data_IF_791158441874
#
_entry.id   IF_791158441874
#
_cell.length_a   1.000
_cell.length_b   1.000
_cell.length_c   1.000
_cell.angle_alpha   90.00
_cell.angle_beta   90.00
_cell.angle_gamma   90.00
#
_symmetry.space_group_name_H-M   'P 1'
#
loop_
_entity.id
_entity.type
_entity.pdbx_description
1 polymer ?
#
# COMPACT_ATOMS: atom_id res chain seq x y z
N UNK A 1 -24.04 19.43 -10.38
CA UNK A 1 -25.22 18.26 -11.02
C UNK A 1 -24.54 17.32 -9.71
N UNK A 2 -25.29 16.91 -8.58
CA UNK A 2 -24.86 16.04 -7.90
C UNK A 2 -25.00 14.40 -8.60
N UNK A 3 -24.54 13.65 -8.22
CA UNK A 3 -24.47 12.10 -9.03
C UNK A 3 -25.43 11.80 -7.79
N UNK A 4 -26.02 11.36 -7.80
CA UNK A 4 -26.82 10.43 -6.82
C UNK A 4 -26.61 9.30 -7.44
N UNK A 5 -25.24 8.65 -6.95
CA UNK A 5 -25.02 7.34 -6.91
C UNK A 5 -26.74 6.11 -6.70
N UNK A 6 -26.72 5.46 -7.37
CA UNK A 6 -28.08 4.81 -7.36
C UNK A 6 -27.47 3.30 -5.82
N UNK A 7 -27.72 3.19 -4.70
CA UNK A 7 -27.48 2.75 -3.30
C UNK A 7 -27.43 1.46 -3.29
N UNK A 8 -26.89 0.89 -4.17
CA UNK A 8 -26.67 -0.57 -3.93
C UNK A 8 -25.89 -0.80 -2.67
N UNK A 9 -25.19 -0.39 -2.39
CA UNK A 9 -24.26 -0.42 -0.82
C UNK A 9 -25.25 -0.15 0.17
N UNK A 10 -26.51 0.42 0.40
CA UNK A 10 -27.25 0.58 1.27
C UNK A 10 -27.54 -0.66 1.80
N UNK A 11 -28.11 -1.31 0.80
CA UNK A 11 -28.92 -2.29 0.78
C UNK A 11 -28.13 -3.80 0.71
N UNK A 12 -26.16 -4.16 1.08
CA UNK A 12 -25.80 -4.84 1.27
C UNK A 12 -25.56 -5.47 2.76
N UNK A 13 -25.96 -6.62 3.13
CA UNK A 13 -26.26 -7.14 4.38
C UNK A 13 -24.42 -7.46 4.64
N UNK A 14 -23.88 -6.57 5.94
CA UNK A 14 -22.43 -6.58 6.21
C UNK A 14 -21.96 -7.86 6.77
N UNK A 15 -22.59 -9.15 7.85
CA UNK A 15 -22.20 -9.84 8.06
C UNK A 15 -21.90 -10.74 7.09
N UNK A 16 -22.69 -11.29 5.89
CA UNK A 16 -21.63 -12.51 5.50
C UNK A 16 -20.10 -12.00 4.97
N UNK A 17 -20.25 -10.86 4.41
CA UNK A 17 -19.23 -9.85 3.60
C UNK A 17 -18.15 -10.12 4.58
N UNK A 18 -18.10 -9.68 6.42
CA UNK A 18 -17.53 -9.62 6.97
C UNK A 18 -16.68 -10.69 7.73
N UNK A 19 -17.48 -11.73 7.14
CA UNK A 19 -17.24 -13.14 7.44
C UNK A 19 -16.38 -13.97 6.50
N UNK A 20 -16.97 -13.26 5.03
CA UNK A 20 -16.33 -14.09 4.38
C UNK A 20 -14.62 -13.78 3.42
N UNK A 21 -14.43 -14.28 2.55
CA UNK A 21 -12.88 -14.28 2.37
C UNK A 21 -12.73 -12.43 1.40
N UNK A 22 -12.39 -11.93 2.29
CA UNK A 22 -12.20 -10.15 1.36
C UNK A 22 -11.30 -10.19 -0.06
N UNK A 23 -9.84 -10.94 0.36
CA UNK A 23 -9.06 -11.31 -0.34
C UNK A 23 -9.62 -11.55 -1.56
N UNK A 24 -10.20 -12.68 -1.93
CA UNK A 24 -10.92 -13.15 -2.81
C UNK A 24 -11.98 -12.17 -3.59
N UNK A 25 -12.66 -11.75 -3.13
CA UNK A 25 -14.12 -10.30 -3.20
C UNK A 25 -13.00 -9.61 -4.26
N UNK A 26 -11.96 -8.82 -3.46
CA UNK A 26 -10.89 -8.11 -4.36
C UNK A 26 -10.77 -8.35 -5.81
N UNK A 27 -9.94 -9.64 -5.53
CA UNK A 27 -9.15 -10.63 -6.37
C UNK A 27 -9.82 -11.03 -7.70
N UNK A 28 -11.74 -11.55 -7.17
CA UNK A 28 -12.21 -12.38 -8.14
C UNK A 28 -13.43 -11.18 -8.48
N UNK A 29 -13.02 -10.20 -8.21
CA UNK A 29 -14.47 -8.85 -8.64
C UNK A 29 -15.76 -8.89 -8.42
N UNK A 30 -15.97 -9.70 -7.18
CA UNK A 30 -17.34 -9.94 -6.59
C UNK A 30 -17.62 -9.71 -5.53
N UNK A 31 -18.85 -9.54 -4.89
CA UNK A 31 -19.28 -9.34 -3.29
C UNK A 31 -20.67 -9.85 -2.97
N UNK A 32 -21.22 -10.63 -2.10
CA UNK A 32 -22.34 -10.66 -2.07
C UNK A 32 -22.98 -9.74 -1.40
N UNK A 33 -24.60 -9.56 -2.15
CA UNK A 33 -25.32 -8.03 -1.62
C UNK A 33 -26.13 -8.69 -0.15
N UNK A 34 -27.15 -9.77 -0.42
CA UNK A 34 -28.10 -9.94 0.32
C UNK A 34 -28.80 -11.56 -0.73
N UNK A 35 -29.36 -12.08 0.53
CA UNK A 35 -30.50 -13.15 -0.13
C UNK A 35 -31.98 -12.52 -0.43
N UNK A 36 -32.06 -12.57 -1.34
CA UNK A 36 -33.52 -12.79 -2.03
C UNK A 36 -34.74 -13.80 -1.19
N UNK A 37 -36.16 -13.07 -1.32
CA UNK A 37 -36.96 -13.93 -0.71
C UNK A 37 -37.01 -15.14 -1.16
N UNK A 38 -36.89 -15.44 -2.55
CA UNK A 38 -36.68 -16.63 -3.23
C UNK A 38 -35.73 -18.05 -2.93
N UNK A 39 -35.01 -17.43 -2.09
CA UNK A 39 -33.41 -17.98 -1.58
C UNK A 39 -32.38 -18.17 -2.07
N UNK A 40 -32.52 -16.82 -3.88
CA UNK A 40 -31.12 -16.46 -4.21
C UNK A 40 -30.08 -15.76 -3.33
N UNK A 41 -29.34 -15.68 -3.88
CA UNK A 41 -27.96 -14.59 -3.54
C UNK A 41 -27.57 -13.79 -4.81
N UNK A 42 -28.25 -12.31 -4.29
CA UNK A 42 -27.34 -11.10 -5.42
C UNK A 42 -26.42 -11.31 -5.07
N UNK A 43 -25.65 -11.02 -5.81
CA UNK A 43 -24.24 -10.79 -5.93
C UNK A 43 -24.13 -9.92 -7.06
N UNK A 44 -22.98 -8.84 -6.44
CA UNK A 44 -22.09 -7.51 -7.10
C UNK A 44 -21.42 -8.15 -8.08
N UNK A 45 -20.95 -8.02 -8.99
CA UNK A 45 -20.01 -8.33 -9.87
C UNK A 45 -19.44 -6.83 -10.81
N UNK A 46 -18.28 -7.05 -11.23
CA UNK A 46 -17.43 -6.05 -11.85
C UNK A 46 -17.53 -6.75 -13.94
N UNK A 47 -18.07 -7.47 -13.44
CA UNK A 47 -18.49 -8.20 -14.96
C UNK A 47 -17.35 -9.10 -15.38
N UNK A 48 -15.72 -9.21 -14.78
CA UNK A 48 -15.00 -10.15 -15.25
C UNK A 48 -14.83 -11.42 -15.28
N UNK A 49 -16.50 -12.02 -14.66
CA UNK A 49 -16.68 -13.37 -14.65
C UNK A 49 -17.72 -13.56 -15.57
N UNK A 50 -17.88 -14.02 -16.42
CA UNK A 50 -19.07 -14.24 -17.15
C UNK A 50 -19.52 -15.70 -17.70
N UNK A 51 -18.84 -16.59 -17.43
CA UNK A 51 -18.96 -17.78 -17.42
C UNK A 51 -19.73 -18.80 -16.68
N UNK A 52 -20.16 -19.68 -16.77
CA UNK A 52 -21.52 -20.20 -16.13
C UNK A 52 -20.81 -21.25 -15.11
N UNK A 53 -19.87 -21.33 -15.27
CA UNK A 53 -18.59 -22.32 -14.11
C UNK A 53 -18.41 -21.71 -12.18
N UNK A 54 -18.32 -20.34 -13.13
CA UNK A 54 -17.80 -19.39 -12.08
C UNK A 54 -19.60 -19.13 -11.22
N UNK A 55 -20.66 -18.83 -11.98
CA UNK A 55 -22.03 -18.92 -11.23
C UNK A 55 -22.05 -20.19 -10.13
N UNK A 56 -22.00 -21.56 -10.70
CA UNK A 56 -22.00 -22.49 -10.09
C UNK A 56 -21.59 -22.51 -8.67
N UNK A 57 -19.69 -22.49 -9.29
CA UNK A 57 -19.27 -22.60 -7.98
C UNK A 57 -19.12 -21.08 -6.93
N UNK A 58 -19.66 -20.23 -7.35
CA UNK A 58 -20.07 -18.93 -6.23
C UNK A 58 -21.47 -19.85 -5.67
N UNK A 59 -22.44 -19.86 -6.22
CA UNK A 59 -24.00 -20.97 -5.85
C UNK A 59 -22.96 -21.90 -4.49
N UNK A 60 -22.84 -22.60 -4.79
CA UNK A 60 -21.86 -23.93 -4.53
C UNK A 60 -21.20 -23.20 -2.77
N UNK A 61 -20.75 -22.13 -2.99
CA UNK A 61 -19.72 -21.73 -1.88
C UNK A 61 -20.74 -21.06 -1.03
N UNK A 62 -21.90 -20.09 -1.82
CA UNK A 62 -22.65 -19.66 -0.51
C UNK A 62 -23.80 -20.62 -0.18
N UNK A 63 -24.07 -21.36 -0.94
CA UNK A 63 -25.19 -22.46 -0.18
C UNK A 63 -26.45 -22.59 -1.12
N UNK A 64 -26.42 -21.62 -1.73
CA UNK A 64 -27.57 -21.40 -2.69
C UNK A 64 -27.53 -20.79 -4.43
N UNK A 65 -28.66 -20.49 -4.64
CA UNK A 65 -28.33 -19.78 -6.01
C UNK A 65 -27.79 -18.50 -6.64
N UNK A 66 -27.51 -18.16 -7.24
CA UNK A 66 -27.05 -16.89 -7.25
C UNK A 66 -27.61 -16.05 -8.25
N UNK A 67 -28.01 -14.65 -8.02
CA UNK A 67 -28.21 -13.77 -9.22
C UNK A 67 -27.34 -12.77 -9.21
N UNK A 68 -26.69 -12.12 -10.37
CA UNK A 68 -25.72 -11.02 -10.35
C UNK A 68 -26.25 -9.23 -11.00
N UNK A 69 -25.34 -8.85 -10.68
CA UNK A 69 -25.55 -7.08 -10.99
C UNK A 69 -24.22 -7.10 -11.12
N UNK A 70 -24.56 -6.01 -12.54
CA UNK A 70 -23.11 -5.68 -12.61
C UNK A 70 -22.83 -3.92 -12.16
N UNK A 71 -21.56 -3.93 -11.44
CA UNK A 71 -21.15 -2.63 -10.86
C UNK A 71 -19.91 -2.15 -11.00
N UNK A 72 -19.77 -1.39 -11.10
CA UNK A 72 -18.32 -0.53 -11.14
C UNK A 72 -17.13 -1.33 -10.27
N UNK A 73 -16.04 -1.92 -10.96
CA UNK A 73 -14.71 -2.34 -10.12
C UNK A 73 -14.84 -1.34 -9.12
N UNK A 74 -14.61 -0.63 -8.66
CA UNK A 74 -14.07 0.95 -7.75
C UNK A 74 -15.43 0.73 -6.55
N UNK A 75 -16.38 0.83 -7.32
CA UNK A 75 -17.70 0.42 -6.30
C UNK A 75 -17.72 -0.41 -5.41
N UNK A 76 -16.88 -2.18 -5.85
CA UNK A 76 -16.94 -3.10 -5.19
C UNK A 76 -15.90 -3.00 -4.22
N UNK A 77 -14.62 -1.88 -4.60
CA UNK A 77 -13.44 -1.88 -3.55
C UNK A 77 -13.99 -1.03 -2.98
N UNK A 78 -14.30 -0.08 -2.90
CA UNK A 78 -15.18 0.58 -1.88
C UNK A 78 -15.92 0.18 -0.81
N UNK A 79 -16.94 -0.40 -1.29
CA UNK A 79 -17.79 -1.22 -0.61
C UNK A 79 -17.14 -2.60 0.39
N UNK A 80 -16.16 -3.01 0.01
CA UNK A 80 -15.34 -3.68 1.03
C UNK A 80 -14.54 -2.76 2.04
N UNK A 81 -13.96 -1.88 1.65
CA UNK A 81 -13.33 -0.85 2.61
C UNK A 81 -13.97 -0.63 3.59
N UNK A 82 -15.62 -0.21 3.30
CA UNK A 82 -16.31 0.39 4.06
C UNK A 82 -17.12 -0.70 4.83
N UNK A 83 -17.05 -1.74 4.76
CA UNK A 83 -17.22 -3.37 5.42
C UNK A 83 -16.69 -3.90 6.05
N UNK A 84 -15.35 -4.15 5.14
CA UNK A 84 -14.21 -4.47 6.13
C UNK A 84 -13.42 -3.51 6.55
N UNK A 85 -13.61 -2.64 6.88
CA UNK A 85 -12.12 -1.73 7.08
C UNK A 85 -11.38 -1.71 8.46
N UNK A 86 -11.76 -1.92 9.39
CA UNK A 86 -10.96 -2.74 10.66
C UNK A 86 -10.30 -3.80 10.22
N UNK A 87 -10.62 -5.15 9.68
CA UNK A 87 -10.12 -6.20 9.32
C UNK A 87 -8.96 -5.48 8.48
N UNK A 88 -8.86 -4.77 7.26
CA UNK A 88 -8.30 -4.34 6.48
C UNK A 88 -7.52 -3.35 7.29
N UNK A 89 -7.24 -2.60 7.61
CA UNK A 89 -7.00 -1.85 8.72
C UNK A 89 -5.83 -2.46 9.58
N UNK A 90 -6.18 -3.79 10.43
CA UNK A 90 -5.14 -4.55 11.04
C UNK A 90 -4.43 -5.28 10.03
N UNK A 91 -4.67 -5.88 8.73
CA UNK A 91 -4.13 -6.65 7.83
C UNK A 91 -2.61 -5.75 7.48
N UNK A 92 -3.25 -4.43 7.32
CA UNK A 92 -2.36 -3.78 6.56
C UNK A 92 -1.08 -3.10 7.71
N UNK A 93 -1.58 -3.29 9.05
CA UNK A 93 -0.81 -2.71 10.42
C UNK A 93 0.40 -4.20 10.63
N UNK A 94 0.07 -5.22 10.56
CA UNK A 94 0.41 -6.59 11.42
C UNK A 94 0.04 -7.66 10.16
N UNK A 95 0.10 -7.90 9.24
CA UNK A 95 0.38 -8.81 8.19
C UNK A 95 1.38 -9.76 7.42
N UNK A 96 2.52 -8.36 7.62
CA UNK A 96 3.87 -9.14 8.09
C UNK A 96 4.27 -9.47 8.83
N UNK A 97 4.17 -8.97 10.10
CA UNK A 97 4.46 -9.78 11.05
C UNK A 97 3.74 -11.13 11.38
N UNK A 98 2.07 -11.00 11.31
CA UNK A 98 1.66 -12.60 11.41
C UNK A 98 2.44 -13.71 9.97
N UNK A 99 2.55 -13.39 9.08
CA UNK A 99 3.23 -14.01 7.63
C UNK A 99 5.09 -14.45 8.07
N UNK A 100 5.42 -12.90 8.09
CA UNK A 100 7.20 -13.60 8.46
C UNK A 100 7.76 -12.41 9.39
N UNK A 101 7.32 -13.45 10.69
CA UNK A 101 7.72 -11.92 11.75
C UNK A 101 9.14 -11.90 11.95
N UNK A 102 10.56 -13.15 11.10
CA UNK A 102 11.47 -12.39 11.30
C UNK A 102 12.13 -11.07 10.73
N UNK A 103 11.45 -10.97 9.37
CA UNK A 103 11.60 -9.92 8.26
C UNK A 103 10.79 -8.43 8.77
N UNK A 104 9.86 -8.64 10.28
CA UNK A 104 8.90 -7.94 10.57
C UNK A 104 9.89 -7.06 11.40
N UNK A 105 9.95 -5.82 11.57
CA UNK A 105 10.63 -4.41 12.56
C UNK A 105 9.80 -4.61 13.50
N UNK A 106 9.16 -5.12 14.37
CA UNK A 106 8.12 -5.33 15.33
C UNK A 106 9.32 -5.71 16.30
N UNK A 107 10.26 -6.76 16.54
CA UNK A 107 11.32 -7.23 17.59
C UNK A 107 12.64 -6.59 16.79
N UNK A 108 13.10 -5.35 17.71
CA UNK A 108 14.23 -5.07 17.15
C UNK A 108 15.40 -5.44 17.79
N UNK A 109 15.25 -5.67 19.25
CA UNK A 109 16.38 -6.42 19.93
C UNK A 109 16.01 -8.03 20.30
N UNK A 110 16.52 -8.83 20.29
CA UNK A 110 16.58 -10.46 20.63
C UNK A 110 16.99 -9.91 22.51
N UNK A 111 16.02 -11.27 23.03
CA UNK A 111 16.27 -11.17 24.58
C UNK A 111 17.87 -11.63 25.11
N UNK A 112 18.60 -12.41 23.88
CA UNK A 112 20.46 -12.41 24.06
C UNK A 112 20.92 -11.15 24.16
N UNK A 113 20.64 -10.28 22.82
CA UNK A 113 21.26 -9.00 22.32
C UNK A 113 21.27 -7.71 24.04
N UNK A 114 19.43 -8.41 24.46
CA UNK A 114 19.65 -6.96 25.32
C UNK A 114 20.14 -7.29 26.76
N UNK A 115 20.37 -8.85 26.81
CA UNK A 115 21.26 -9.02 28.28
C UNK A 115 22.24 -9.26 27.99
N UNK A 116 22.80 -9.34 26.69
CA UNK A 116 24.50 -9.18 26.23
C UNK A 116 24.99 -7.73 27.06
N UNK A 117 24.19 -6.97 26.33
CA UNK A 117 23.84 -5.38 26.70
C UNK A 117 24.12 -4.93 28.04
N UNK A 118 23.41 -5.47 28.38
CA UNK A 118 23.06 -5.04 30.06
C UNK A 118 24.48 -5.60 30.55
N UNK A 119 25.19 -6.81 30.47
CA UNK A 119 26.36 -7.39 31.32
C UNK A 119 27.48 -6.59 30.66
N UNK A 120 27.76 -6.06 29.33
CA UNK A 120 28.54 -5.12 28.79
C UNK A 120 28.51 -4.06 29.60
N UNK A 121 27.27 -3.74 29.91
CA UNK A 121 27.04 -2.11 30.20
C UNK A 121 27.83 -2.12 31.89
N UNK A 122 27.07 -3.55 32.89
CA UNK A 122 27.71 -3.54 33.96
C UNK A 122 28.87 -3.89 34.08
N UNK A 123 29.71 -4.48 33.47
CA UNK A 123 31.43 -4.68 33.04
C UNK A 123 32.21 -3.48 33.34
N UNK A 124 31.53 -2.38 32.32
CA UNK A 124 32.47 -1.34 31.45
C UNK A 124 32.50 -0.53 32.65
N UNK A 125 30.91 -0.22 33.40
CA UNK A 125 31.08 0.57 34.85
C UNK A 125 32.05 0.25 35.60
N UNK A 126 32.19 -1.37 36.12
CA UNK A 126 32.99 -1.85 36.85
C UNK A 126 34.20 -1.59 36.47
N UNK A 127 34.58 -2.01 35.41
CA UNK A 127 35.91 -1.09 34.72
C UNK A 127 36.51 0.33 35.22
N UNK A 128 35.45 1.21 34.76
CA UNK A 128 35.23 2.37 35.10
C UNK A 128 35.47 2.67 35.90
N UNK A 129 35.00 2.31 37.21
CA UNK A 129 35.45 2.39 38.81
C UNK A 129 36.73 2.12 38.84
N UNK A 130 37.26 0.96 38.75
CA UNK A 130 38.55 0.32 39.04
C UNK A 130 39.80 0.79 38.38
N UNK A 131 39.51 1.36 37.16
CA UNK A 131 40.66 1.58 35.83
C UNK A 131 39.64 2.76 35.49
N UNK A 132 39.53 3.78 35.63
CA UNK A 132 39.22 4.81 34.61
C UNK A 132 39.43 5.47 33.42
N UNK A 133 40.74 5.57 33.52
CA UNK A 133 41.75 5.64 32.52
C UNK A 133 41.74 5.12 31.62
N UNK A 134 42.09 3.49 31.78
CA UNK A 134 42.51 2.70 30.72
C UNK A 134 41.13 2.06 30.08
N UNK A 135 39.92 2.58 30.56
CA UNK A 135 38.93 1.89 30.21
C UNK A 135 38.12 2.85 29.20
N UNK A 136 38.27 4.21 29.88
CA UNK A 136 38.29 5.10 28.85
C UNK A 136 38.79 5.30 27.39
N UNK A 137 40.45 4.99 27.19
CA UNK A 137 41.39 4.64 26.28
C UNK A 137 40.90 3.44 25.39
N UNK A 138 40.37 2.56 25.82
CA UNK A 138 40.06 1.30 25.45
C UNK A 138 37.91 1.07 24.72
N UNK A 139 37.44 1.80 25.41
CA UNK A 139 36.25 2.46 25.13
C UNK A 139 36.18 3.24 24.10
N UNK A 140 37.20 4.65 23.88
CA UNK A 140 37.55 5.26 22.92
C UNK A 140 38.18 4.87 21.58
N UNK A 141 39.32 3.67 21.78
CA UNK A 141 39.39 3.09 20.84
C UNK A 141 38.54 1.95 19.99
N UNK A 142 37.74 1.51 21.06
CA UNK A 142 36.58 0.32 20.45
C UNK A 142 35.67 1.55 19.37
N UNK A 143 35.30 2.33 19.98
CA UNK A 143 34.21 3.23 19.34
C UNK A 143 34.97 3.81 17.67
N UNK A 144 36.40 4.30 18.04
CA UNK A 144 37.09 4.85 17.00
C UNK A 144 37.26 3.46 15.75
N UNK A 145 37.47 2.19 16.05
CA UNK A 145 37.51 1.66 15.22
C UNK A 145 36.45 1.00 14.46
N UNK A 146 35.11 1.22 15.37
CA UNK A 146 33.87 0.63 14.66
C UNK A 146 33.81 1.83 13.45
N UNK A 147 33.77 3.14 13.66
CA UNK A 147 33.77 4.62 12.80
C UNK A 147 34.62 4.17 11.88
N UNK A 148 35.81 4.05 12.14
CA UNK A 148 36.61 3.91 10.94
C UNK A 148 35.77 2.55 10.22
N UNK A 149 35.68 1.10 10.66
CA UNK A 149 35.15 0.38 10.14
C UNK A 149 34.02 0.45 9.03
N UNK A 150 32.74 1.16 9.90
CA UNK A 150 31.03 1.95 9.04
C UNK A 150 32.05 2.63 8.39
N UNK A 151 32.78 3.77 8.22
CA UNK A 151 33.51 4.65 7.62
C UNK A 151 34.24 3.97 6.43
N UNK A 152 34.81 3.29 6.19
CA UNK A 152 35.24 2.22 5.49
C UNK A 152 34.60 1.57 4.74
N UNK A 153 33.15 0.83 5.11
CA UNK A 153 33.09 0.25 4.40
C UNK A 153 31.52 1.03 3.33
N UNK A 154 31.10 2.74 4.23
CA UNK A 154 30.89 3.19 3.40
C UNK A 154 30.91 3.77 2.48
N UNK A 155 32.21 3.84 2.03
CA UNK A 155 33.44 4.42 1.32
C UNK A 155 33.59 3.71 0.21
N UNK A 156 33.53 2.23 0.35
CA UNK A 156 33.65 1.23 -0.43
C UNK A 156 32.38 0.94 -1.43
N UNK A 157 31.28 0.86 -0.74
CA UNK A 157 29.83 0.74 -1.22
C UNK A 157 29.71 2.26 -1.90
N UNK A 158 29.85 3.13 -1.74
CA UNK A 158 29.91 4.07 -2.65
C UNK A 158 30.63 4.36 -3.62
N UNK A 159 32.07 3.77 -3.50
CA UNK A 159 32.71 3.66 -4.42
C UNK A 159 32.89 2.89 -5.68
N UNK A 160 31.99 1.54 -5.11
CA UNK A 160 31.51 0.61 -6.46
C UNK A 160 29.98 0.99 -6.53
N UNK A 161 29.25 2.03 -5.93
CA UNK A 161 27.68 2.49 -6.45
C UNK A 161 28.22 3.10 -7.63
N UNK A 162 29.38 4.14 -7.65
CA UNK A 162 29.87 5.11 -8.51
C UNK A 162 30.17 4.56 -9.50
N UNK A 163 30.48 3.23 -9.50
CA UNK A 163 30.72 2.68 -11.05
C UNK A 163 29.97 1.95 -11.34
N UNK A 164 28.83 1.94 -11.33
CA UNK A 164 27.24 1.38 -11.88
C UNK A 164 26.60 2.65 -12.08
N UNK A 165 26.25 3.90 -11.57
CA UNK A 165 25.74 5.04 -12.37
C UNK A 165 25.65 5.53 -13.67
N UNK A 166 25.95 4.41 -14.37
CA UNK A 166 25.44 4.33 -15.87
C UNK A 166 25.33 3.11 -16.51
N UNK A 167 23.89 2.32 -15.79
CA UNK A 167 23.50 1.07 -16.38
C UNK A 167 22.71 1.09 -17.33
N UNK A 168 21.94 1.84 -17.33
CA UNK A 168 21.60 1.42 -18.51
C UNK A 168 20.97 2.80 -19.63
N UNK A 169 21.20 3.62 -20.29
CA UNK A 169 20.82 5.12 -20.75
C UNK A 169 19.67 4.22 -21.54
N UNK A 170 18.34 4.42 -21.68
CA UNK A 170 17.10 4.59 -22.02
C UNK A 170 17.33 5.66 -22.71
N UNK A 171 17.37 5.32 -24.32
CA UNK A 171 17.84 6.66 -25.35
C UNK A 171 16.13 7.26 -25.65
N UNK A 172 16.41 8.31 -26.13
CA UNK A 172 14.63 8.62 -26.50
C UNK A 172 14.58 7.74 -27.48
N UNK A 173 15.24 7.51 -28.46
CA UNK A 173 15.16 6.22 -29.49
C UNK A 173 14.22 5.76 -28.97
N UNK A 174 14.59 4.55 -28.08
CA UNK A 174 14.11 3.56 -27.59
C UNK A 174 12.62 3.66 -27.08
N UNK A 175 12.55 4.41 -26.12
CA UNK A 175 11.02 5.37 -25.79
C UNK A 175 9.99 5.53 -26.84
N UNK A 176 10.97 6.28 -27.94
CA UNK A 176 9.75 6.30 -29.47
C UNK A 176 9.50 5.30 -30.33
N UNK A 177 9.99 4.33 -29.82
CA UNK A 177 10.24 2.91 -30.15
C UNK A 177 8.88 2.00 -29.87
N UNK A 178 8.68 1.79 -28.10
CA UNK A 178 7.71 1.90 -27.32
C UNK A 178 5.99 1.76 -28.17
N UNK A 179 5.38 0.83 -28.37
CA UNK A 179 4.05 0.65 -28.46
C UNK A 179 2.99 1.01 -27.18
N UNK A 180 2.26 1.76 -26.71
CA UNK A 180 1.22 1.70 -26.00
C UNK A 180 0.34 0.85 -25.74
N UNK A 181 0.44 0.06 -26.92
CA UNK A 181 -0.62 -1.18 -26.49
C UNK A 181 0.53 -2.37 -26.16
N UNK A 182 2.10 -2.54 -26.15
CA UNK A 182 2.76 -3.38 -25.01
C UNK A 182 2.76 -2.86 -23.75
N UNK A 183 2.43 -1.90 -23.63
CA UNK A 183 3.07 -0.79 -21.41
C UNK A 183 1.94 -1.67 -20.66
N UNK A 184 2.78 -2.44 -20.02
CA UNK A 184 2.10 -3.16 -19.15
C UNK A 184 1.00 -2.23 -18.44
N UNK A 185 0.71 -2.99 -16.98
CA UNK A 185 -0.73 -1.99 -16.72
C UNK A 185 0.12 -1.45 -14.90
N UNK A 186 0.26 -0.24 -14.83
CA UNK A 186 0.79 0.46 -13.81
C UNK A 186 -0.30 0.93 -12.31
N UNK A 187 -0.05 0.65 -11.24
CA UNK A 187 -0.76 1.36 -10.22
C UNK A 187 0.28 2.16 -9.37
N UNK A 188 -0.03 3.69 -9.69
CA UNK A 188 0.50 4.53 -8.67
C UNK A 188 0.26 4.99 -7.04
N UNK A 189 0.81 4.46 -6.35
CA UNK A 189 0.34 4.80 -4.74
C UNK A 189 0.92 6.24 -4.69
N UNK A 190 -0.38 7.06 -3.54
CA UNK A 190 0.07 8.47 -3.63
C UNK A 190 -0.19 8.48 -2.14
N UNK A 191 0.13 8.22 -1.09
CA UNK A 191 0.20 8.77 -0.22
C UNK A 191 -0.12 9.98 0.50
N UNK A 192 -1.03 10.68 1.24
CA UNK A 192 -1.23 11.84 1.30
C UNK A 192 -1.99 12.25 2.86
N UNK A 193 -1.37 13.09 3.44
CA UNK A 193 -1.70 13.31 4.51
C UNK A 193 -1.44 14.54 5.01
N UNK A 194 -2.72 15.32 5.87
CA UNK A 194 -2.66 16.83 5.83
C UNK A 194 -2.34 17.81 5.21
N UNK A 195 -2.42 17.49 3.63
CA UNK A 195 -1.67 18.17 2.97
C UNK A 195 -3.00 18.51 1.55
N UNK A 196 -3.62 19.31 1.90
CA UNK A 196 -4.81 20.06 0.93
C UNK A 196 -4.46 20.81 0.40
N UNK A 197 -2.97 21.87 0.64
CA UNK A 197 -2.27 23.01 -0.03
C UNK A 197 -1.84 21.82 -1.26
N UNK A 198 -1.10 20.85 -1.72
CA UNK A 198 -0.24 20.49 -2.55
C UNK A 198 -1.08 19.52 -3.59
N UNK A 199 -2.57 19.12 -2.73
CA UNK A 199 -3.40 18.51 -3.92
C UNK A 199 -3.44 18.69 -5.65
N UNK A 200 -3.45 19.87 -5.80
CA UNK A 200 -3.53 20.85 -7.26
C UNK A 200 -2.38 20.36 -7.81
N UNK A 201 -1.28 20.43 -6.95
CA UNK A 201 0.37 20.32 -8.06
C UNK A 201 0.26 18.36 -8.02
N UNK A 202 0.02 17.89 -7.16
CA UNK A 202 -0.18 16.30 -7.47
C UNK A 202 -1.13 15.68 -8.44
N UNK A 203 -2.46 16.60 -8.61
CA UNK A 203 -3.31 16.31 -9.77
C UNK A 203 -2.45 16.78 -11.24
N UNK A 204 -2.11 17.80 -11.41
CA UNK A 204 -1.17 18.18 -12.14
C UNK A 204 0.26 17.35 -13.00
N UNK A 205 0.88 17.24 -11.67
CA UNK A 205 2.36 16.39 -11.70
C UNK A 205 1.94 15.16 -12.49
N UNK A 206 0.83 14.51 -12.11
CA UNK A 206 0.90 13.19 -11.76
C UNK A 206 -0.19 13.09 -13.65
N UNK A 207 -1.19 13.63 -13.43
CA UNK A 207 -1.92 13.93 -14.50
C UNK A 207 -0.85 14.10 -16.12
N UNK A 208 0.10 14.70 -16.02
CA UNK A 208 1.22 15.59 -16.82
C UNK A 208 1.96 14.25 -17.22
N UNK A 209 2.00 12.35 -17.02
CA UNK A 209 2.62 11.43 -17.23
C UNK A 209 1.64 10.87 -18.60
N UNK A 210 2.74 10.98 -19.34
CA UNK A 210 2.74 10.57 -21.10
C UNK A 210 2.64 8.78 -20.86
N UNK A 211 1.74 8.70 -20.20
CA UNK A 211 1.24 6.39 -20.25
C UNK A 211 -0.59 6.92 -20.76
N UNK A 212 -0.67 5.47 -21.44
CA UNK A 212 -1.93 5.55 -21.69
C UNK A 212 -3.25 5.45 -20.15
N UNK A 213 -4.13 6.86 -19.98
CA UNK A 213 -4.66 6.78 -19.41
C UNK A 213 -5.33 5.27 -18.77
N UNK A 214 -5.93 4.69 -19.89
CA UNK A 214 -6.26 2.90 -19.46
C UNK A 214 -5.52 2.05 -19.01
N UNK A 215 -4.58 2.22 -18.96
CA UNK A 215 -3.33 1.47 -18.04
C UNK A 215 -2.67 2.47 -16.98
N UNK A 216 -2.78 3.61 -16.47
CA UNK A 216 -2.11 3.87 -15.56
C UNK A 216 -3.43 4.00 -14.53
N UNK A 217 -3.23 3.49 -13.35
CA UNK A 217 -4.09 3.85 -12.14
C UNK A 217 -3.51 4.12 -11.28
N UNK A 218 -4.09 5.46 -10.81
CA UNK A 218 -3.52 6.78 -9.60
C UNK A 218 -4.28 6.49 -8.45
N UNK A 219 -3.80 6.07 -7.69
CA UNK A 219 -4.64 5.76 -6.21
C UNK A 219 -3.99 7.10 -5.05
N UNK A 220 -5.10 7.84 -4.69
CA UNK A 220 -4.80 8.69 -4.08
C UNK A 220 -5.25 8.35 -2.29
N UNK A 221 -4.02 8.07 -1.74
CA UNK A 221 -4.68 7.30 -0.19
C UNK A 221 -4.62 8.05 0.71
N UNK A 222 -5.81 8.62 1.54
CA UNK A 222 -6.10 9.39 2.77
C UNK A 222 -6.63 8.81 4.07
N UNK A 223 -6.17 9.04 4.87
CA UNK A 223 -6.72 8.93 6.23
C UNK A 223 -8.10 9.31 6.62
N UNK A 224 -8.85 8.17 7.20
CA UNK A 224 -10.50 8.52 7.16
C UNK A 224 -11.02 9.75 8.00
N UNK A 225 -9.59 10.29 8.11
CA UNK A 225 -10.06 11.81 9.57
C UNK A 225 -9.67 13.25 8.95
N UNK A 226 -8.86 12.84 7.58
CA UNK A 226 -8.67 14.36 6.52
C UNK A 226 -9.75 14.38 5.83
N UNK A 227 -10.92 15.13 6.16
CA UNK A 227 -12.10 15.35 5.35
C UNK A 227 -11.41 16.51 4.63
N UNK A 228 -9.86 17.44 4.81
CA UNK A 228 -9.76 19.03 4.40
C UNK A 228 -9.09 18.55 2.76
N UNK A 229 -8.09 17.03 3.28
CA UNK A 229 -7.37 16.74 1.92
C UNK A 229 -8.64 16.29 0.71
N UNK A 230 -9.23 15.07 1.31
CA UNK A 230 -10.33 14.47 0.67
C UNK A 230 -11.17 15.65 0.01
N UNK A 231 -11.48 16.89 0.34
CA UNK A 231 -12.43 18.30 -0.05
C UNK A 231 -11.56 18.83 -1.04
N UNK A 232 -10.48 19.24 -0.74
CA UNK A 232 -9.28 19.63 -2.00
C UNK A 232 -9.95 18.89 -3.07
N UNK A 233 -9.35 17.43 -2.81
CA UNK A 233 -8.87 16.46 -4.22
C UNK A 233 -10.04 16.28 -5.07
N UNK A 234 -11.55 16.31 -4.40
CA UNK A 234 -12.80 16.40 -5.21
C UNK A 234 -12.97 17.53 -5.79
N UNK A 235 -12.56 18.76 -5.12
CA UNK A 235 -12.68 20.20 -5.75
C UNK A 235 -11.77 20.02 -6.88
N UNK A 236 -10.69 19.31 -7.20
CA UNK A 236 -9.41 19.79 -8.16
C UNK A 236 -9.77 18.70 -9.55
N UNK A 237 -10.89 17.98 -9.39
CA UNK A 237 -11.79 17.24 -10.14
C UNK A 237 -10.68 16.38 -11.38
N UNK A 238 -9.93 15.66 -10.65
CA UNK A 238 -8.54 14.12 -11.26
C UNK A 238 -9.39 13.49 -11.58
N UNK A 239 -8.95 13.49 -12.80
CA UNK A 239 -8.79 12.16 -14.15
C UNK A 239 -9.82 11.03 -13.49
N UNK A 240 -10.53 10.18 -14.65
CA UNK A 240 -10.89 9.42 -14.46
C UNK A 240 -10.08 8.35 -13.58
N UNK A 241 -9.29 8.09 -14.12
CA UNK A 241 -8.28 6.54 -13.36
C UNK A 241 -7.50 6.79 -12.30
N UNK A 242 -7.78 8.53 -11.81
CA UNK A 242 -7.53 8.55 -10.08
C UNK A 242 -8.63 8.31 -9.41
N UNK A 243 -8.19 7.61 -8.08
CA UNK A 243 -9.26 6.74 -7.19
C UNK A 243 -9.20 7.08 -5.35
N UNK A 244 -9.89 8.19 -5.08
CA UNK A 244 -9.69 8.93 -4.01
C UNK A 244 -9.64 7.24 -3.02
N UNK A 245 -8.74 7.06 -2.37
CA UNK A 245 -9.11 5.36 -1.71
C UNK A 245 -8.80 6.04 -0.03
N UNK A 246 -10.37 5.74 0.42
CA UNK A 246 -10.36 6.37 2.51
C UNK A 246 -9.85 5.09 2.78
N UNK A 247 -8.49 5.51 3.96
CA UNK A 247 -7.91 4.43 4.56
C UNK A 247 -8.02 4.14 5.52
N UNK A 248 -8.99 3.43 6.07
CA UNK A 248 -9.72 3.15 7.51
C UNK A 248 -8.74 3.41 8.86
N UNK A 249 -9.28 4.10 9.39
CA UNK A 249 -9.19 4.42 10.95
C UNK A 249 -8.34 2.66 11.37
N UNK A 250 -6.67 2.80 12.13
CA UNK A 250 -6.26 2.13 12.26
C UNK A 250 -4.65 2.85 13.19
N UNK A 251 -3.63 1.99 13.59
CA UNK A 251 -2.72 1.80 14.25
C UNK A 251 -1.86 1.36 13.85
N UNK A 252 -0.58 1.85 13.44
CA UNK A 252 -0.04 3.49 13.54
C UNK A 252 -0.50 3.60 12.20
N UNK A 253 -0.67 5.37 12.53
CA UNK A 253 -0.45 6.49 11.30
C UNK A 253 0.49 6.74 10.53
N UNK A 254 0.88 5.90 9.22
CA UNK A 254 1.86 5.85 8.63
C UNK A 254 1.92 5.72 7.11
N UNK A 255 2.65 6.31 6.14
CA UNK A 255 2.53 6.57 4.65
C UNK A 255 3.06 4.67 4.84
N UNK A 256 3.60 3.71 5.17
CA UNK A 256 3.61 2.34 4.99
C UNK A 256 2.25 1.41 5.36
N UNK A 257 1.80 1.97 5.97
CA UNK A 257 0.00 1.60 6.41
C UNK A 257 -0.91 1.90 5.43
N UNK A 258 -0.56 2.91 5.00
CA UNK A 258 -1.81 3.94 3.73
C UNK A 258 -1.09 2.71 2.62
N UNK A 259 -0.47 2.95 2.15
CA UNK A 259 0.24 1.93 0.93
C UNK A 259 0.05 0.63 1.10
N UNK A 260 -0.05 -0.21 2.45
CA UNK A 260 -0.15 -1.51 2.33
C UNK A 260 -1.88 -1.45 1.99
N UNK A 261 -3.35 -0.80 2.48
CA UNK A 261 -4.27 -0.36 2.10
C UNK A 261 -4.08 -0.27 0.35
N UNK A 262 -3.34 0.27 0.08
CA UNK A 262 -4.09 0.78 -1.43
C UNK A 262 -3.09 -0.78 -1.85
N UNK A 263 -2.06 -1.36 -1.84
CA UNK A 263 -1.72 -2.57 -2.06
C UNK A 263 -2.81 -3.67 -2.58
N UNK A 264 -3.93 -3.28 -1.29
CA UNK A 264 -4.66 -4.26 -1.41
C UNK A 264 -5.93 -4.44 -2.47
N UNK A 265 -5.57 -2.76 -3.11
CA UNK A 265 -6.42 -2.69 -4.25
C UNK A 265 -6.08 -2.56 -5.01
N UNK A 266 -4.78 -2.27 -5.69
CA UNK A 266 -4.20 -2.12 -6.87
C UNK A 266 -4.35 -3.21 -7.66
N UNK A 267 -4.80 -2.83 -8.77
CA UNK A 267 -4.96 -3.85 -10.05
C UNK A 267 -3.87 -4.03 -11.26
N UNK A 268 -2.74 -2.84 -11.15
CA UNK A 268 -1.67 -3.03 -11.93
C UNK A 268 -1.13 -4.25 -12.64
N UNK A 269 -0.13 -4.61 -13.40
CA UNK A 269 0.90 -5.30 -13.23
C UNK A 269 2.14 -5.47 -12.61
N UNK A 270 2.27 -3.78 -12.58
CA UNK A 270 3.69 -2.78 -11.54
C UNK A 270 2.73 -2.06 -10.85
N UNK A 271 3.90 -1.94 -9.59
CA UNK A 271 3.33 -0.63 -8.64
C UNK A 271 4.65 0.32 -8.30
N UNK A 272 4.44 1.68 -8.14
CA UNK A 272 5.39 2.91 -7.76
C UNK A 272 4.82 3.53 -6.66
N UNK A 273 5.30 4.36 -5.53
CA UNK A 273 4.64 4.53 -4.72
C UNK A 273 5.75 5.62 -5.18
N UNK A 274 4.48 7.32 -5.42
CA UNK A 274 5.29 8.48 -5.42
C UNK A 274 4.71 9.24 -3.80
N UNK A 275 5.51 10.06 -3.81
CA UNK A 275 5.60 11.38 -2.60
C UNK A 275 4.13 12.65 -3.18
N UNK A 276 3.68 12.96 -2.47
CA UNK A 276 2.34 14.18 -3.21
C UNK A 276 3.48 15.16 -3.46
N UNK A 277 4.41 15.88 -2.96
CA UNK A 277 5.61 16.56 -3.80
C UNK A 277 5.93 16.06 -5.09
N UNK A 278 6.33 14.85 -5.41
CA UNK A 278 6.96 14.46 -6.21
C UNK A 278 6.95 14.80 -7.47
N UNK A 279 7.57 14.91 -8.45
CA UNK A 279 7.07 15.88 -10.18
C UNK A 279 8.20 14.78 -11.00
N UNK A 280 7.57 13.53 -10.87
CA UNK A 280 7.95 12.72 -12.04
C UNK A 280 8.45 13.61 -13.49
N UNK A 281 9.70 12.63 -14.74
CA UNK A 281 9.65 13.16 -15.91
C UNK A 281 8.23 12.71 -16.35
N UNK A 282 7.73 13.36 -17.48
CA UNK A 282 6.37 12.78 -17.95
C UNK A 282 6.76 11.86 -18.82
N UNK A 283 7.71 11.61 -19.45
CA UNK A 283 7.66 9.70 -20.04
C UNK A 283 7.97 8.38 -19.31
#
# INVERSE_FOLDING_TARGET
MTIAQPTWQDDIDPEPVRRGPRERYLAEGWLPIRRLDDGRHLVATDGRHREPAFADALAAGLGGPVSFTEVDPWDLKDAVLLICGEAVADDAANRLFRRNPELSGRYVFSRGQKTGALVAAVVIVALAVVWPRQTAVGALSVVSLAFLAATTFKFLVALQGARFDVVERVTESEVARLDDADLPVYTVLVPVFREANIVAQLIENLGGLDYPAHKLEVLILIEEEDSETRDAIVHADPPAHFHIVTVPAGQPQTKPRACNVGLTLASGEFLVIYDAEDTPDPD
#
